data_IF_094118411979
#
_entry.id   IF_094118411979
#
_cell.length_a   1.000
_cell.length_b   1.000
_cell.length_c   1.000
_cell.angle_alpha   90.00
_cell.angle_beta   90.00
_cell.angle_gamma   90.00
#
_symmetry.space_group_name_H-M   'P 1'
#
loop_
_entity.id
_entity.type
_entity.pdbx_description
1 polymer ?
#
# COMPACT_ATOMS: atom_id res chain seq x y z
N UNK A 1 14.05 27.05 -18.24
CA UNK A 1 13.71 26.16 -17.16
C UNK A 1 14.75 25.55 -16.53
N UNK A 2 15.13 26.60 -15.25
CA UNK A 2 16.46 25.60 -14.12
C UNK A 2 15.78 25.00 -13.50
N UNK A 3 16.62 23.33 -13.28
CA UNK A 3 16.15 22.32 -12.77
C UNK A 3 16.74 22.33 -11.60
N UNK A 4 17.31 23.46 -10.55
CA UNK A 4 17.95 23.49 -9.76
C UNK A 4 17.02 24.31 -8.63
N UNK A 5 15.65 24.23 -8.24
CA UNK A 5 15.14 24.74 -7.38
C UNK A 5 14.48 23.59 -6.10
N UNK A 6 15.36 23.97 -4.85
CA UNK A 6 14.66 23.14 -3.96
C UNK A 6 13.78 22.76 -3.41
N UNK A 7 13.12 21.87 -4.11
CA UNK A 7 11.91 21.65 -3.32
C UNK A 7 11.14 21.60 -2.27
N UNK A 8 10.81 23.25 -1.53
CA UNK A 8 10.14 23.36 0.05
C UNK A 8 9.57 22.31 0.02
N UNK A 9 10.17 21.17 1.27
CA UNK A 9 9.06 20.32 1.80
C UNK A 9 7.48 20.92 1.99
N UNK A 10 6.72 20.98 1.12
CA UNK A 10 5.50 21.43 1.63
C UNK A 10 4.53 20.18 3.02
N UNK A 11 4.07 21.17 3.95
CA UNK A 11 3.83 19.99 4.79
C UNK A 11 2.59 19.16 4.73
N UNK A 12 3.43 17.75 4.66
CA UNK A 12 1.98 17.23 4.79
C UNK A 12 0.86 17.02 5.32
N UNK A 13 0.19 17.60 4.89
CA UNK A 13 -1.31 17.50 5.84
C UNK A 13 -1.88 16.34 6.28
N UNK A 14 -1.98 15.63 7.58
CA UNK A 14 -2.39 14.69 8.13
C UNK A 14 -3.68 14.20 6.99
N UNK A 15 -3.24 12.85 6.55
CA UNK A 15 -4.88 12.27 6.07
C UNK A 15 -5.74 12.26 6.96
N UNK A 16 -6.34 13.10 7.54
CA UNK A 16 -7.66 13.35 8.65
C UNK A 16 -8.88 11.63 8.05
N UNK A 17 -8.44 11.91 6.51
CA UNK A 17 -9.52 10.84 6.10
C UNK A 17 -9.42 9.80 6.45
N UNK A 18 -8.51 9.18 6.05
CA UNK A 18 -7.64 8.01 6.78
C UNK A 18 -7.86 7.62 8.48
N UNK A 19 -7.64 8.25 8.88
CA UNK A 19 -7.87 8.12 10.61
C UNK A 19 -9.26 8.37 11.15
N UNK A 20 -9.91 8.96 10.34
CA UNK A 20 -11.32 9.15 10.30
C UNK A 20 -11.76 8.11 10.09
N UNK A 21 -11.78 7.01 9.01
CA UNK A 21 -12.23 6.13 8.36
C UNK A 21 -12.13 4.62 9.35
N UNK A 22 -10.92 4.73 9.54
CA UNK A 22 -10.83 3.34 10.97
C UNK A 22 -10.92 3.60 12.20
N UNK A 23 -11.27 4.72 12.79
CA UNK A 23 -12.10 5.05 13.85
C UNK A 23 -13.92 4.72 13.88
N UNK A 24 -14.00 5.25 12.24
CA UNK A 24 -15.24 4.68 11.95
C UNK A 24 -15.81 3.41 11.48
N UNK A 25 -14.62 2.13 11.16
CA UNK A 25 -14.88 1.15 11.14
C UNK A 25 -14.32 0.61 12.41
N UNK A 26 -14.14 0.64 13.33
CA UNK A 26 -14.15 0.38 14.76
C UNK A 26 -14.94 0.46 15.49
N UNK A 27 -16.07 1.69 15.21
CA UNK A 27 -17.52 2.27 15.52
C UNK A 27 -18.29 1.09 15.17
N UNK A 28 -18.36 0.57 13.90
CA UNK A 28 -19.28 -0.34 13.10
C UNK A 28 -19.01 -1.81 13.35
N UNK A 29 -17.69 -2.40 13.93
CA UNK A 29 -17.38 -3.58 14.09
C UNK A 29 -17.86 -3.75 15.70
N UNK A 30 -17.47 -2.76 16.80
CA UNK A 30 -17.23 -3.14 18.05
C UNK A 30 -17.86 -1.77 18.78
N UNK A 31 -18.63 -1.29 18.46
CA UNK A 31 -19.88 0.21 19.36
C UNK A 31 -18.32 0.72 19.18
N UNK A 32 -19.11 1.98 20.14
CA UNK A 32 -17.83 3.05 20.81
C UNK A 32 -16.86 2.65 21.33
N UNK A 33 -16.88 1.41 22.44
CA UNK A 33 -15.80 0.70 22.89
C UNK A 33 -14.54 1.06 21.67
N UNK A 34 -14.88 0.25 20.89
CA UNK A 34 -14.14 0.59 20.05
C UNK A 34 -13.41 1.34 19.09
N UNK A 35 -14.44 2.56 19.17
CA UNK A 35 -14.28 3.83 18.12
C UNK A 35 -13.52 4.92 19.30
N UNK A 36 -13.28 4.39 20.84
CA UNK A 36 -12.80 5.05 21.55
C UNK A 36 -11.83 4.81 21.81
N UNK A 37 -11.08 3.57 22.00
CA UNK A 37 -9.61 3.01 21.86
C UNK A 37 -8.99 3.52 20.58
N UNK A 38 -10.00 2.79 19.19
CA UNK A 38 -9.34 3.47 17.79
C UNK A 38 -8.99 5.18 18.29
N UNK A 39 -9.26 5.92 18.13
CA UNK A 39 -9.57 7.46 18.79
C UNK A 39 -8.12 8.06 19.22
N UNK A 40 -8.37 7.07 20.58
CA UNK A 40 -6.78 7.25 21.43
C UNK A 40 -5.79 6.79 20.53
N UNK A 41 -5.64 5.59 20.10
CA UNK A 41 -4.99 5.34 19.02
C UNK A 41 -4.01 6.41 17.83
N UNK A 42 -5.18 6.85 17.53
CA UNK A 42 -4.98 8.43 16.54
C UNK A 42 -4.54 9.27 16.72
N UNK A 43 -4.54 9.57 18.34
CA UNK A 43 -4.37 10.69 19.03
C UNK A 43 -3.00 10.40 19.83
N UNK A 44 -2.42 9.36 19.96
CA UNK A 44 -1.63 8.76 20.54
C UNK A 44 -0.16 8.92 19.52
N UNK A 45 -0.53 8.34 18.39
CA UNK A 45 0.06 8.04 16.82
C UNK A 45 0.52 9.57 16.51
N UNK A 46 -0.11 10.49 17.05
CA UNK A 46 0.20 11.94 16.23
C UNK A 46 0.91 12.77 16.98
N UNK A 47 0.65 12.32 18.90
CA UNK A 47 1.74 12.95 19.56
C UNK A 47 2.92 12.53 19.89
N UNK A 48 3.38 11.19 19.51
CA UNK A 48 4.45 10.30 19.44
C UNK A 48 5.51 10.65 18.29
N UNK A 49 5.01 11.70 17.25
CA UNK A 49 5.50 11.06 16.06
C UNK A 49 5.74 10.47 14.78
N UNK A 50 4.04 10.39 13.89
CA UNK A 50 3.92 9.36 12.93
C UNK A 50 5.34 9.11 12.46
N UNK A 51 6.06 8.11 12.20
CA UNK A 51 6.97 8.32 10.65
C UNK A 51 6.48 8.70 9.55
N UNK A 52 6.80 9.55 9.55
CA UNK A 52 5.61 9.90 7.32
C UNK A 52 6.14 8.46 6.15
N UNK A 53 4.76 8.09 5.96
CA UNK A 53 4.87 7.16 5.12
C UNK A 53 5.51 7.76 3.99
N UNK A 54 6.98 7.18 4.04
CA UNK A 54 7.72 7.60 2.91
C UNK A 54 7.52 7.38 1.40
N UNK A 55 7.13 7.80 0.53
CA UNK A 55 6.88 8.29 -0.32
C UNK A 55 5.40 7.58 -1.04
N UNK A 56 4.52 7.89 -1.59
CA UNK A 56 3.32 7.52 -2.21
C UNK A 56 4.07 6.38 -3.77
N UNK A 57 3.74 4.95 -3.82
CA UNK A 57 4.29 4.23 -4.27
C UNK A 57 3.68 4.84 -5.61
N UNK A 58 5.39 4.76 -6.01
CA UNK A 58 5.36 5.09 -7.48
C UNK A 58 4.88 4.02 -8.67
N UNK A 59 3.82 3.98 -8.88
CA UNK A 59 2.98 3.22 -10.04
C UNK A 59 3.82 3.47 -11.38
N UNK A 60 4.57 2.90 -11.55
CA UNK A 60 5.19 2.59 -13.03
C UNK A 60 4.14 1.66 -14.01
N UNK A 61 3.21 2.51 -14.71
CA UNK A 61 2.51 1.71 -15.56
C UNK A 61 3.28 0.98 -16.73
N UNK A 62 3.68 -0.18 -16.62
CA UNK A 62 4.25 -0.72 -17.19
C UNK A 62 3.59 -1.45 -18.11
N UNK A 63 3.47 -0.22 -19.66
CA UNK A 63 2.26 -1.30 -20.73
C UNK A 63 2.66 -2.23 -21.31
N UNK A 64 3.29 -3.47 -20.89
CA UNK A 64 3.73 -4.55 -21.44
C UNK A 64 2.27 -5.35 -21.47
N UNK A 65 2.53 -6.69 -22.37
CA UNK A 65 1.81 -8.06 -22.18
C UNK A 65 2.48 -8.85 -21.04
N UNK A 66 1.49 -9.30 -20.06
CA UNK A 66 1.45 -9.94 -18.66
C UNK A 66 2.82 -10.78 -18.91
N UNK A 67 4.38 -10.43 -18.26
CA UNK A 67 5.41 -11.54 -18.50
C UNK A 67 5.08 -12.63 -17.42
N UNK A 68 5.55 -14.13 -17.53
CA UNK A 68 5.84 -14.84 -16.70
C UNK A 68 6.04 -14.05 -15.20
N UNK A 69 6.74 -14.09 -14.16
CA UNK A 69 7.41 -14.17 -13.27
C UNK A 69 7.77 -15.08 -12.03
N UNK A 70 8.10 -16.46 -13.14
CA UNK A 70 8.03 -17.66 -12.11
C UNK A 70 9.89 -18.07 -11.83
N UNK A 71 10.66 -16.67 -12.32
CA UNK A 71 12.19 -16.46 -12.11
C UNK A 71 12.36 -15.45 -11.23
N UNK A 72 10.85 -14.62 -10.82
CA UNK A 72 10.83 -13.71 -9.63
C UNK A 72 11.30 -12.15 -11.09
N UNK A 73 11.61 -11.02 -10.10
CA UNK A 73 11.50 -9.87 -10.83
C UNK A 73 13.06 -9.22 -10.38
N UNK A 74 13.64 -8.72 -11.30
CA UNK A 74 14.82 -7.82 -11.58
C UNK A 74 14.91 -6.55 -11.93
N UNK A 75 15.26 -5.62 -11.03
CA UNK A 75 15.38 -4.34 -11.20
C UNK A 75 16.68 -3.46 -11.58
N UNK A 76 17.22 -3.08 -12.48
CA UNK A 76 17.86 -1.90 -12.23
C UNK A 76 17.29 -0.66 -12.37
N UNK A 77 17.88 0.02 -11.02
CA UNK A 77 17.45 1.31 -10.57
C UNK A 77 18.71 2.32 -10.90
N UNK A 78 18.56 3.74 -11.76
CA UNK A 78 19.70 4.68 -12.12
C UNK A 78 19.35 5.33 -10.43
N UNK A 79 20.36 5.88 -9.88
CA UNK A 79 20.08 6.80 -8.21
C UNK A 79 20.30 7.94 -8.88
N UNK A 80 19.76 8.64 -7.86
CA UNK A 80 20.08 10.63 -8.65
C UNK A 80 21.98 10.89 -8.27
N UNK A 81 22.52 10.14 -7.58
CA UNK A 81 24.36 10.10 -7.45
C UNK A 81 24.81 9.37 -8.33
N UNK A 82 23.88 8.98 -9.40
CA UNK A 82 24.39 8.08 -10.74
C UNK A 82 25.20 6.58 -10.78
N UNK A 83 25.07 6.22 -9.25
CA UNK A 83 25.25 4.69 -9.15
C UNK A 83 24.01 4.05 -9.48
N UNK A 84 24.09 2.70 -10.46
CA UNK A 84 23.06 1.72 -10.52
C UNK A 84 22.56 1.20 -9.46
N UNK A 85 21.57 0.66 -8.58
CA UNK A 85 20.95 -0.43 -7.86
C UNK A 85 20.36 -1.26 -8.01
N UNK A 86 21.00 -2.48 -8.13
CA UNK A 86 20.07 -3.51 -8.88
C UNK A 86 19.40 -4.30 -7.41
N UNK A 87 18.21 -4.51 -7.84
CA UNK A 87 16.57 -5.13 -7.24
C UNK A 87 16.22 -6.02 -7.13
N UNK A 88 16.35 -7.07 -6.56
CA UNK A 88 15.81 -8.64 -6.85
C UNK A 88 14.15 -9.11 -5.58
N UNK A 89 13.42 -9.41 -6.52
CA UNK A 89 12.45 -10.16 -5.78
C UNK A 89 12.21 -11.13 -6.10
N UNK A 90 12.27 -12.61 -5.16
CA UNK A 90 12.33 -13.67 -5.70
C UNK A 90 10.54 -14.18 -6.19
N UNK A 91 10.98 -15.51 -6.69
CA UNK A 91 9.49 -15.81 -7.42
C UNK A 91 8.36 -16.12 -6.47
N UNK A 92 7.40 -15.74 -6.61
CA UNK A 92 6.17 -16.07 -5.53
C UNK A 92 5.57 -17.56 -5.03
N UNK A 93 6.53 -17.93 -4.15
CA UNK A 93 6.23 -19.65 -4.04
C UNK A 93 5.41 -20.01 -4.41
N UNK A 94 5.39 -21.09 -5.15
CA UNK A 94 4.30 -22.15 -5.97
C UNK A 94 3.27 -22.05 -5.34
N UNK A 95 1.78 -21.35 -5.13
CA UNK A 95 0.31 -21.83 -4.50
C UNK A 95 -0.09 -22.74 -5.05
N UNK A 96 -0.39 -24.33 -4.32
CA UNK A 96 -1.53 -25.34 -4.69
C UNK A 96 -2.40 -24.50 -5.57
N UNK A 97 -2.83 -24.85 -6.71
CA UNK A 97 -3.94 -24.26 -7.37
C UNK A 97 -5.35 -24.74 -6.24
N UNK A 98 -5.98 -23.29 -6.19
CA UNK A 98 -7.27 -22.89 -5.56
C UNK A 98 -8.66 -24.13 -5.75
N UNK A 99 -8.60 -25.37 -5.40
CA UNK A 99 -9.87 -25.81 -6.37
C UNK A 99 -11.29 -25.06 -6.32
N UNK A 100 -11.59 -24.49 -7.21
CA UNK A 100 -12.97 -23.93 -7.20
C UNK A 100 -13.75 -25.18 -7.42
N UNK A 101 -14.52 -25.25 -6.62
CA UNK A 101 -15.85 -25.93 -6.55
C UNK A 101 -17.17 -25.26 -7.29
N UNK A 102 -17.60 -24.93 -8.34
CA UNK A 102 -18.75 -24.59 -8.28
C UNK A 102 -19.88 -25.12 -8.18
N UNK A 103 -20.97 -24.28 -7.74
CA UNK A 103 -21.90 -25.10 -7.10
C UNK A 103 -22.95 -24.70 -8.18
N UNK A 104 -23.43 -25.78 -8.54
CA UNK A 104 -24.55 -26.01 -9.26
C UNK A 104 -25.83 -25.66 -9.22
N UNK A 105 -26.26 -24.75 -9.46
CA UNK A 105 -28.22 -23.96 -9.40
C UNK A 105 -28.97 -25.23 -9.26
N UNK A 106 -29.84 -25.91 -8.82
CA UNK A 106 -31.04 -26.90 -8.72
C UNK A 106 -31.51 -26.21 -9.96
N UNK A 107 -32.08 -27.07 -10.54
CA UNK A 107 -33.07 -27.12 -11.47
C UNK A 107 -34.45 -26.78 -10.90
N UNK A 108 -35.62 -26.07 -11.43
CA UNK A 108 -36.87 -25.42 -10.76
C UNK A 108 -37.29 -24.56 -10.20
N UNK A 109 -37.42 -23.47 -10.95
CA UNK A 109 -38.39 -22.40 -11.08
C UNK A 109 -38.92 -22.00 -12.09
#
# INVERSE_FOLDING_TARGET
MNPNEPIEPTPIEPDVSDDAHMVRRAAQRYGTVGAMLAGGMVVFDRLLGRKPKEEPAVVIESATEPEDIEKGISLTLEQPDGQELQVFAPPPGRRRARAVRRRRRAPGE
#
